data_IF_986593415933
#
_entry.id   IF_986593415933
#
_cell.length_a   1.000
_cell.length_b   1.000
_cell.length_c   1.000
_cell.angle_alpha   90.00
_cell.angle_beta   90.00
_cell.angle_gamma   90.00
#
_symmetry.space_group_name_H-M   'P 1'
#
loop_
_entity.id
_entity.type
_entity.pdbx_description
1 polymer ?
#
# COMPACT_ATOMS: atom_id res chain seq x y z
N UNK A 1 18.02 13.61 2.48
CA UNK A 1 16.95 14.31 2.78
C UNK A 1 16.48 14.79 4.30
N UNK A 2 15.90 16.42 4.33
CA UNK A 2 15.68 16.63 6.17
C UNK A 2 14.48 16.27 6.12
N UNK A 3 13.99 15.11 6.09
CA UNK A 3 12.91 15.00 7.07
C UNK A 3 12.43 14.40 8.12
N UNK A 4 11.72 15.24 9.10
CA UNK A 4 11.46 14.71 10.49
C UNK A 4 10.63 13.81 11.08
N UNK A 5 11.08 13.22 11.83
CA UNK A 5 10.10 12.15 12.10
C UNK A 5 9.68 11.65 13.46
N UNK A 6 8.54 11.40 14.40
CA UNK A 6 8.25 11.51 15.45
C UNK A 6 8.63 10.60 16.29
N UNK A 7 8.46 9.14 15.77
CA UNK A 7 9.09 8.57 16.11
C UNK A 7 10.30 7.26 15.59
N UNK A 8 11.06 7.03 16.13
CA UNK A 8 11.68 6.43 15.72
C UNK A 8 11.26 4.90 14.79
N UNK A 9 10.33 4.63 15.03
CA UNK A 9 9.66 3.21 14.15
C UNK A 9 9.67 3.74 12.47
N UNK A 10 9.09 4.98 12.55
CA UNK A 10 9.03 6.02 11.15
C UNK A 10 10.15 6.14 10.37
N UNK A 11 11.51 6.53 11.40
CA UNK A 11 12.39 6.92 10.85
C UNK A 11 13.14 6.15 10.29
N UNK A 12 13.09 4.53 11.03
CA UNK A 12 13.68 3.36 10.73
C UNK A 12 13.28 2.96 9.22
N UNK A 13 11.47 2.84 9.32
CA UNK A 13 11.35 2.48 7.72
C UNK A 13 11.18 3.33 6.84
N UNK A 14 11.11 4.84 6.99
CA UNK A 14 11.73 5.57 6.45
C UNK A 14 13.46 5.62 5.52
N UNK A 15 14.28 5.23 6.73
CA UNK A 15 15.20 4.83 6.14
C UNK A 15 15.60 3.53 4.97
N UNK A 16 14.40 2.55 5.09
CA UNK A 16 14.35 2.02 3.41
C UNK A 16 13.96 2.33 2.60
N UNK A 17 14.29 3.47 2.02
CA UNK A 17 14.37 4.92 1.06
C UNK A 17 15.27 4.68 0.19
N UNK A 18 16.75 5.15 1.48
CA UNK A 18 17.65 5.26 1.27
C UNK A 18 18.65 3.82 0.67
N UNK A 19 17.99 2.94 1.73
CA UNK A 19 18.77 1.79 1.39
C UNK A 19 18.01 0.29 0.33
N UNK A 20 16.82 1.17 0.03
CA UNK A 20 16.49 -0.03 -0.65
C UNK A 20 15.42 -1.20 -0.16
N UNK A 21 16.48 -1.42 1.20
CA UNK A 21 15.40 -2.57 1.89
C UNK A 21 14.11 -3.04 1.40
N UNK A 22 13.60 -4.26 1.62
CA UNK A 22 12.41 -4.28 1.03
C UNK A 22 12.55 -5.96 2.20
N UNK A 23 11.78 -5.72 3.45
CA UNK A 23 11.88 -6.84 4.49
C UNK A 23 10.46 -7.72 3.91
N UNK A 24 9.76 -7.42 3.16
CA UNK A 24 8.37 -8.32 3.50
C UNK A 24 8.53 -8.96 1.97
N UNK A 25 8.76 -10.18 1.52
CA UNK A 25 8.10 -11.22 0.60
C UNK A 25 6.90 -11.94 0.74
N UNK A 26 6.51 -11.72 -0.48
CA UNK A 26 4.91 -12.01 -0.86
C UNK A 26 5.05 -13.37 -1.09
N UNK A 27 4.34 -14.72 -0.35
CA UNK A 27 4.68 -15.95 -0.67
C UNK A 27 4.57 -16.57 -1.68
N UNK A 28 3.24 -15.75 -2.66
CA UNK A 28 2.66 -16.22 -3.83
C UNK A 28 3.15 -15.98 -5.18
N UNK A 29 4.29 -14.85 -5.30
CA UNK A 29 5.04 -14.39 -6.32
C UNK A 29 6.53 -14.06 -6.10
N UNK A 30 6.75 -13.68 -4.97
CA UNK A 30 8.39 -13.38 -4.26
C UNK A 30 8.49 -12.29 -4.56
N UNK A 31 7.35 -11.39 -4.95
CA UNK A 31 7.98 -9.91 -4.82
C UNK A 31 8.15 -9.23 -3.20
N UNK A 32 9.06 -8.58 -3.04
CA UNK A 32 9.71 -8.13 -1.84
C UNK A 32 9.02 -6.09 -1.55
N UNK A 33 8.29 -5.99 -1.00
CA UNK A 33 7.96 -4.87 -0.36
C UNK A 33 8.69 -4.17 1.13
N UNK A 34 8.13 -3.16 1.27
CA UNK A 34 9.50 -2.38 1.98
C UNK A 34 8.37 -2.26 3.79
N UNK A 35 7.12 -2.06 3.68
CA UNK A 35 6.04 -2.17 4.86
C UNK A 35 4.98 -3.05 4.72
N UNK A 36 4.90 -3.73 5.96
CA UNK A 36 3.78 -4.97 5.77
C UNK A 36 2.24 -4.55 5.28
N UNK A 37 1.81 -3.53 5.55
CA UNK A 37 0.81 -2.79 4.77
C UNK A 37 0.61 -2.95 3.15
N UNK A 38 1.73 -2.26 2.36
CA UNK A 38 1.65 -2.58 1.33
C UNK A 38 1.90 -3.98 0.83
N UNK A 39 2.56 -4.86 1.19
CA UNK A 39 2.32 -6.49 1.06
C UNK A 39 0.98 -6.82 1.04
N UNK A 40 0.31 -7.00 2.08
CA UNK A 40 -1.44 -7.11 2.57
C UNK A 40 -2.18 -6.26 1.66
N UNK A 41 -1.94 -5.26 0.89
CA UNK A 41 -2.49 -4.79 0.08
C UNK A 41 -2.11 -5.15 -1.14
N UNK A 42 -1.16 -5.77 -1.70
CA UNK A 42 -0.65 -6.23 -2.67
C UNK A 42 -1.24 -7.91 -2.98
N UNK A 43 -1.67 -8.07 -2.03
CA UNK A 43 -2.03 -9.83 -1.94
C UNK A 43 -3.40 -9.83 -2.15
N UNK A 44 -4.29 -8.81 -2.38
CA UNK A 44 -5.68 -8.46 -2.57
C UNK A 44 -5.73 -8.32 -4.61
N UNK A 45 -4.14 -8.48 -4.93
CA UNK A 45 -4.38 -8.84 -6.59
C UNK A 45 -4.22 -10.32 -6.69
N UNK A 46 -3.88 -11.36 -6.32
CA UNK A 46 -3.66 -12.79 -6.19
C UNK A 46 -4.84 -13.27 -5.78
N UNK A 47 -5.67 -12.42 -4.57
CA UNK A 47 -7.11 -12.90 -4.65
C UNK A 47 -8.17 -12.21 -5.18
N UNK A 48 -8.26 -11.18 -5.80
CA UNK A 48 -9.23 -10.15 -6.93
C UNK A 48 -10.01 -9.29 -6.10
N UNK A 49 -9.70 -9.83 -4.14
CA UNK A 49 -10.42 -8.61 -3.35
C UNK A 49 -10.63 -7.36 -3.51
N UNK A 50 -11.71 -7.13 -3.19
CA UNK A 50 -11.92 -5.36 -3.95
C UNK A 50 -13.15 -5.12 -2.62
N UNK A 51 -12.36 -4.76 -1.88
CA UNK A 51 -13.43 -4.34 -0.40
C UNK A 51 -13.72 -3.24 -0.29
N UNK A 52 -13.05 -1.94 -0.83
CA UNK A 52 -13.89 -0.50 -0.98
C UNK A 52 -14.48 -0.52 -2.53
N UNK A 53 -15.79 -0.09 -2.35
CA UNK A 53 -17.31 0.26 -3.56
C UNK A 53 -17.49 1.85 -3.75
N UNK A 54 -17.82 2.27 -4.60
CA UNK A 54 -17.89 3.38 -5.04
C UNK A 54 -19.34 3.06 -4.90
N UNK A 55 -19.52 4.97 -3.99
CA UNK A 55 -21.12 4.89 -3.41
C UNK A 55 -22.25 6.05 -4.77
N UNK A 56 -21.25 5.99 -5.95
CA UNK A 56 -21.64 7.13 -7.24
C UNK A 56 -21.97 6.17 -8.08
N UNK A 57 -21.34 4.83 -8.39
CA UNK A 57 -21.50 3.59 -9.69
C UNK A 57 -20.92 2.40 -8.77
N UNK A 58 -20.74 1.64 -9.79
CA UNK A 58 -20.60 0.03 -9.36
C UNK A 58 -19.94 -0.15 -9.38
N UNK A 59 -18.47 0.35 -9.89
CA UNK A 59 -16.94 0.45 -9.82
C UNK A 59 -16.31 -0.42 -8.41
N UNK A 60 -15.27 -1.32 -8.11
CA UNK A 60 -14.89 -1.51 -6.84
C UNK A 60 -13.13 -1.62 -6.62
N UNK A 61 -12.67 -1.20 -6.04
CA UNK A 61 -11.28 -1.05 -5.49
C UNK A 61 -10.44 -1.99 -4.66
N UNK A 62 -9.38 -2.63 -4.88
CA UNK A 62 -8.46 -3.24 -3.65
C UNK A 62 -7.78 -2.45 -2.94
N UNK A 63 -7.73 -0.94 -3.07
CA UNK A 63 -7.01 0.23 -2.08
C UNK A 63 -8.23 1.18 -2.18
N UNK A 64 -8.48 1.55 -0.56
CA UNK A 64 -8.77 3.38 -0.28
C UNK A 64 -8.72 4.50 -0.82
N UNK A 65 -7.58 4.24 -1.08
CA UNK A 65 -6.58 5.78 -2.16
C UNK A 65 -7.27 5.40 -3.86
N UNK A 66 -7.25 4.58 -3.80
CA UNK A 66 -7.94 4.50 -5.56
C UNK A 66 -9.81 5.35 -5.46
N UNK A 67 -9.90 4.08 -5.01
CA UNK A 67 -11.36 4.77 -4.39
C UNK A 67 -11.69 6.21 -4.32
N UNK A 68 -10.91 6.94 -3.15
CA UNK A 68 -10.48 8.46 -2.73
C UNK A 68 -10.12 9.34 -4.14
N UNK A 69 -9.50 8.76 -4.92
CA UNK A 69 -8.96 9.54 -5.77
C UNK A 69 -10.05 9.37 -7.43
N UNK A 70 -10.45 7.85 -7.48
CA UNK A 70 -11.89 7.64 -8.19
C UNK A 70 -12.97 8.69 -7.68
N UNK A 71 -13.02 9.17 -6.44
CA UNK A 71 -14.15 9.59 -6.16
C UNK A 71 -14.34 11.39 -6.69
N UNK A 72 -12.94 12.06 -7.10
CA UNK A 72 -12.56 12.87 -7.37
C UNK A 72 -13.33 12.80 -8.75
N UNK A 73 -13.72 12.40 -10.03
CA UNK A 73 -14.46 12.16 -10.66
C UNK A 73 -15.68 12.21 -10.95
N UNK A 74 -16.47 12.22 -9.93
CA UNK A 74 -18.11 12.56 -9.89
C UNK A 74 -17.98 13.82 -9.51
#
# INVERSE_FOLDING_TARGET
>A
CQRRFADSSALTEHRRIHTGEKPFACPTCGKHFRQASTLAQHRRVHTGEKPYHCTKCDKRFSCSSNLTQHLRIH
#
